data_IF_999816678339
#
_entry.id   IF_999816678339
#
_cell.length_a   1.000
_cell.length_b   1.000
_cell.length_c   1.000
_cell.angle_alpha   90.00
_cell.angle_beta   90.00
_cell.angle_gamma   90.00
#
_symmetry.space_group_name_H-M   'P 1'
#
loop_
_entity.id
_entity.type
_entity.pdbx_description
1 polymer ?
#
# COMPACT_ATOMS: atom_id res chain seq x y z
N UNK A 1 19.14 33.04 3.90
CA UNK A 1 19.81 31.56 3.10
C UNK A 1 21.38 31.83 3.49
N UNK A 2 22.32 32.97 4.52
CA UNK A 2 23.47 32.36 4.93
C UNK A 2 23.56 31.81 6.09
N UNK A 3 22.53 31.79 6.77
CA UNK A 3 22.47 30.82 7.81
C UNK A 3 23.03 29.53 8.37
N UNK A 4 22.73 28.86 6.84
CA UNK A 4 23.30 27.33 6.99
C UNK A 4 24.29 26.86 6.38
N UNK A 5 24.74 28.23 5.56
CA UNK A 5 26.15 27.65 4.83
C UNK A 5 27.28 27.86 5.89
N UNK A 6 27.37 28.52 6.90
CA UNK A 6 28.86 28.19 7.91
C UNK A 6 28.19 27.66 9.93
N UNK A 7 27.18 27.05 9.38
CA UNK A 7 26.88 26.10 10.93
C UNK A 7 26.56 27.01 11.80
N UNK A 8 26.08 26.63 12.92
CA UNK A 8 25.85 27.59 14.29
C UNK A 8 26.57 28.45 14.51
N UNK A 9 26.53 29.62 14.74
CA UNK A 9 27.49 30.20 15.58
C UNK A 9 28.16 29.79 16.63
N UNK A 10 27.26 29.23 17.78
CA UNK A 10 27.33 28.54 19.33
C UNK A 10 26.71 27.16 18.75
N UNK A 11 27.21 25.58 19.25
CA UNK A 11 26.20 24.63 19.08
C UNK A 11 25.61 24.63 19.91
N UNK A 12 24.62 23.76 19.58
CA UNK A 12 22.85 23.68 20.86
C UNK A 12 23.65 23.17 22.13
N UNK A 13 23.18 23.08 22.71
CA UNK A 13 23.19 22.06 24.02
C UNK A 13 23.01 20.70 23.56
N UNK A 14 21.98 20.46 22.88
CA UNK A 14 21.08 19.11 22.53
C UNK A 14 21.31 19.09 20.85
N UNK A 15 22.21 18.43 20.74
CA UNK A 15 21.62 18.20 19.08
C UNK A 15 20.91 16.38 18.90
N UNK A 16 19.64 16.40 18.51
CA UNK A 16 19.00 15.22 18.78
C UNK A 16 18.91 14.94 17.11
N UNK A 17 19.61 13.82 16.95
CA UNK A 17 20.00 12.96 15.89
C UNK A 17 18.78 12.06 15.55
N UNK A 18 18.06 12.23 14.89
CA UNK A 18 16.60 11.40 14.44
C UNK A 18 17.23 9.93 13.75
N UNK A 19 18.56 9.48 14.02
CA UNK A 19 18.91 8.42 13.22
C UNK A 19 18.66 6.89 13.91
N UNK A 20 18.43 6.85 15.64
CA UNK A 20 17.60 5.72 16.19
C UNK A 20 16.42 5.39 15.60
N UNK A 21 15.28 6.61 15.69
CA UNK A 21 14.11 6.74 15.31
C UNK A 21 14.16 6.08 13.68
N UNK A 22 15.10 6.63 12.89
CA UNK A 22 14.73 6.07 11.19
C UNK A 22 15.00 4.48 11.23
N UNK A 23 16.16 4.24 12.02
CA UNK A 23 17.16 2.76 11.91
C UNK A 23 16.34 1.79 12.47
N UNK A 24 15.07 2.36 13.56
CA UNK A 24 14.31 1.27 14.57
C UNK A 24 12.89 1.05 13.52
N UNK A 25 12.93 2.08 13.01
CA UNK A 25 11.54 1.90 12.40
C UNK A 25 11.53 1.05 11.03
N UNK A 26 12.65 1.33 9.99
CA UNK A 26 12.92 0.70 9.03
C UNK A 26 13.29 -0.84 9.51
N UNK A 27 14.06 -1.41 10.50
CA UNK A 27 14.45 -2.56 11.57
C UNK A 27 13.45 -3.37 11.31
N UNK A 28 12.30 -2.94 12.25
CA UNK A 28 10.74 -3.26 12.58
C UNK A 28 10.04 -3.24 11.20
N UNK A 29 10.11 -2.56 10.58
CA UNK A 29 8.99 -2.48 9.54
C UNK A 29 9.67 -3.91 8.48
N UNK A 30 11.34 -3.92 8.10
CA UNK A 30 12.02 -5.11 7.40
C UNK A 30 11.21 -6.45 8.17
N UNK A 31 11.43 -6.45 9.56
CA UNK A 31 10.96 -7.89 10.05
C UNK A 31 9.67 -8.33 10.13
N UNK A 32 8.77 -7.31 10.24
CA UNK A 32 7.08 -7.49 9.40
C UNK A 32 7.08 -7.64 8.09
N UNK A 33 8.19 -7.04 7.34
CA UNK A 33 7.82 -7.76 5.90
C UNK A 33 8.15 -9.16 5.66
N UNK A 34 9.80 -9.34 6.51
CA UNK A 34 9.96 -10.19 5.93
C UNK A 34 8.63 -11.33 6.98
N UNK A 35 8.67 -11.76 8.06
CA UNK A 35 7.50 -12.10 8.90
C UNK A 35 6.40 -12.96 7.96
N UNK A 36 5.75 -11.52 7.98
CA UNK A 36 4.34 -11.86 6.76
C UNK A 36 4.32 -11.97 5.34
N UNK A 37 5.33 -11.13 4.65
CA UNK A 37 5.30 -12.02 3.25
C UNK A 37 6.33 -12.12 2.76
N UNK A 38 7.22 -12.21 3.56
CA UNK A 38 8.56 -13.92 3.16
C UNK A 38 8.31 -14.82 3.76
N UNK A 39 7.79 -15.76 4.89
CA UNK A 39 7.83 -16.63 5.44
C UNK A 39 6.48 -17.24 4.93
N UNK A 40 5.06 -16.27 4.69
CA UNK A 40 4.22 -17.44 3.95
C UNK A 40 3.85 -16.07 2.57
N UNK A 41 4.87 -16.22 1.62
CA UNK A 41 4.94 -15.83 0.16
C UNK A 41 3.56 -16.06 -0.54
N UNK A 42 3.32 -18.03 -0.98
CA UNK A 42 2.35 -18.01 -1.22
C UNK A 42 1.23 -17.39 -0.62
N UNK A 43 1.33 -17.19 0.32
CA UNK A 43 -0.01 -16.40 1.21
C UNK A 43 -0.60 -15.08 0.55
N UNK A 44 1.16 -14.48 1.15
CA UNK A 44 0.40 -12.81 1.21
C UNK A 44 1.24 -12.11 -0.05
N UNK A 45 2.40 -12.82 -0.79
CA UNK A 45 2.96 -12.01 -1.80
C UNK A 45 2.63 -12.47 -3.07
N UNK A 46 2.28 -13.71 -3.26
CA UNK A 46 1.73 -14.09 -4.53
C UNK A 46 0.64 -14.48 -4.95
N UNK A 47 0.13 -13.85 -5.95
CA UNK A 47 -1.11 -14.00 -6.76
C UNK A 47 -1.24 -14.16 -7.71
N UNK A 48 -1.87 -15.80 -7.98
CA UNK A 48 -1.58 -16.57 -9.54
C UNK A 48 -2.05 -15.72 -10.74
N UNK A 49 -2.93 -15.33 -10.38
CA UNK A 49 -3.62 -14.20 -11.38
C UNK A 49 -2.94 -12.90 -12.28
N UNK A 50 -2.27 -12.87 -11.24
CA UNK A 50 -0.77 -11.70 -11.49
C UNK A 50 0.38 -12.32 -12.63
N UNK A 51 0.93 -13.17 -11.25
CA UNK A 51 1.88 -13.65 -12.12
C UNK A 51 2.34 -15.24 -11.23
N UNK A 52 2.68 -16.48 -11.75
CA UNK A 52 2.79 -17.66 -10.74
C UNK A 52 4.17 -17.34 -10.41
N UNK A 53 4.50 -17.00 -9.50
CA UNK A 53 5.64 -17.29 -9.14
C UNK A 53 6.16 -18.60 -7.79
N UNK A 54 7.20 -19.15 -7.94
CA UNK A 54 8.02 -20.16 -6.28
C UNK A 54 7.85 -18.77 -5.40
N UNK A 55 7.86 -19.55 -4.06
CA UNK A 55 8.34 -18.35 -2.78
C UNK A 55 9.73 -18.01 -3.43
N UNK A 56 10.26 -18.66 -3.50
CA UNK A 56 11.65 -18.23 -3.34
C UNK A 56 12.01 -17.05 -4.57
N UNK A 57 11.66 -17.13 -5.46
CA UNK A 57 11.25 -16.32 -6.74
C UNK A 57 11.01 -15.33 -6.31
N UNK A 58 9.74 -15.31 -5.65
CA UNK A 58 8.93 -13.65 -4.96
C UNK A 58 9.87 -13.21 -3.96
N UNK A 59 10.33 -13.93 -3.22
CA UNK A 59 11.14 -13.57 -1.74
C UNK A 59 12.24 -12.39 -2.75
N UNK A 60 12.77 -13.36 -3.43
CA UNK A 60 14.35 -12.50 -4.21
C UNK A 60 14.17 -11.56 -5.35
N UNK A 61 13.02 -11.46 -6.13
CA UNK A 61 12.62 -10.49 -6.37
C UNK A 61 11.96 -9.13 -5.88
N UNK A 62 11.46 -9.90 -4.56
CA UNK A 62 10.77 -8.49 -3.87
C UNK A 62 12.24 -7.70 -3.07
N UNK A 63 13.43 -8.41 -2.28
CA UNK A 63 14.61 -8.15 -1.88
C UNK A 63 15.27 -7.80 -2.92
N UNK A 64 15.24 -8.22 -3.80
CA UNK A 64 16.19 -7.25 -5.59
C UNK A 64 15.61 -5.79 -5.94
N UNK A 65 14.51 -6.10 -5.72
CA UNK A 65 13.81 -4.95 -6.46
C UNK A 65 13.96 -3.77 -5.13
N UNK A 66 13.65 -4.24 -3.56
CA UNK A 66 13.61 -3.04 -3.22
C UNK A 66 15.78 -2.61 -3.29
N UNK A 67 16.64 -3.43 -3.45
CA UNK A 67 17.58 -3.23 -3.53
C UNK A 67 17.96 -2.24 -4.32
N UNK A 68 17.87 -2.62 -5.74
CA UNK A 68 17.93 -2.06 -6.92
C UNK A 68 17.14 -0.67 -6.72
N UNK A 69 16.25 -0.63 -6.43
CA UNK A 69 15.76 0.81 -6.27
C UNK A 69 16.53 1.85 -5.38
N UNK A 70 17.33 1.31 -4.63
CA UNK A 70 17.85 1.97 -3.60
C UNK A 70 19.08 2.23 -4.18
N UNK A 71 19.68 1.42 -4.92
CA UNK A 71 20.84 1.84 -6.34
C UNK A 71 20.62 2.87 -7.27
N UNK A 72 19.38 2.23 -7.86
CA UNK A 72 19.20 3.60 -9.22
C UNK A 72 18.84 4.75 -8.53
N UNK A 73 18.45 4.65 -7.40
CA UNK A 73 17.93 6.35 -6.64
C UNK A 73 19.14 7.12 -6.15
N UNK A 74 20.26 6.25 -5.48
CA UNK A 74 21.50 6.89 -4.86
C UNK A 74 22.13 7.15 -6.92
N UNK A 75 21.93 6.18 -7.92
CA UNK A 75 22.59 6.81 -8.89
C UNK A 75 21.89 7.66 -10.03
N UNK A 76 20.49 7.57 -9.50
CA UNK A 76 19.66 9.30 -9.51
C UNK A 76 20.19 10.51 -9.36
N UNK A 77 20.70 10.56 -7.64
CA UNK A 77 21.32 11.53 -6.95
C UNK A 77 22.34 12.08 -7.71
N UNK A 78 23.32 10.89 -8.34
CA UNK A 78 24.79 11.42 -8.13
C UNK A 78 24.91 11.94 -9.74
N UNK A 79 23.83 11.35 -10.30
CA UNK A 79 23.21 11.91 -12.08
C UNK A 79 23.76 13.52 -12.10
N UNK A 80 24.02 13.82 -13.78
CA UNK A 80 23.79 15.48 -13.96
C UNK A 80 22.61 15.66 -13.83
N UNK A 81 21.33 14.96 -14.17
CA UNK A 81 20.20 15.51 -13.37
C UNK A 81 19.55 15.72 -11.91
N UNK A 82 20.34 15.76 -11.28
CA UNK A 82 20.13 17.08 -10.06
C UNK A 82 20.68 18.22 -10.27
N UNK A 83 21.50 18.78 -10.96
CA UNK A 83 21.40 20.54 -11.49
C UNK A 83 20.01 20.70 -12.21
N UNK A 84 19.41 20.28 -12.47
CA UNK A 84 18.01 20.54 -13.01
C UNK A 84 16.78 20.21 -11.95
N UNK A 85 16.16 20.88 -11.42
CA UNK A 85 15.06 20.02 -10.27
C UNK A 85 14.29 19.83 -10.96
N UNK A 86 12.97 20.08 -11.83
CA UNK A 86 12.50 19.90 -12.81
C UNK A 86 12.51 18.35 -13.37
N UNK A 87 13.58 18.04 -14.26
CA UNK A 87 14.32 16.86 -15.08
C UNK A 87 14.60 15.73 -13.78
N UNK A 88 15.09 16.05 -13.03
CA UNK A 88 15.07 15.45 -11.76
C UNK A 88 13.94 14.86 -11.22
N UNK A 89 12.69 15.53 -10.73
CA UNK A 89 11.64 15.51 -10.23
C UNK A 89 10.92 14.21 -11.32
N UNK A 90 10.92 14.66 -12.70
CA UNK A 90 10.04 14.10 -13.64
C UNK A 90 10.82 12.59 -13.75
N UNK A 91 12.27 12.21 -13.84
CA UNK A 91 12.62 10.99 -13.50
C UNK A 91 12.36 10.52 -12.58
N UNK A 92 12.47 11.33 -11.21
CA UNK A 92 11.85 10.38 -10.09
C UNK A 92 10.41 9.64 -10.08
N UNK A 93 9.68 10.37 -10.38
CA UNK A 93 8.01 9.95 -10.65
C UNK A 93 8.28 8.86 -11.75
N UNK A 94 9.09 9.04 -13.09
CA UNK A 94 8.89 7.74 -14.04
C UNK A 94 10.05 6.40 -12.96
N UNK A 95 11.06 6.95 -12.40
CA UNK A 95 11.14 5.59 -11.39
C UNK A 95 10.33 5.28 -10.63
N UNK A 96 9.09 6.10 -9.70
CA UNK A 96 8.03 5.48 -8.67
C UNK A 96 7.06 4.83 -9.67
N UNK A 97 6.86 5.51 -11.23
CA UNK A 97 5.98 4.62 -11.78
C UNK A 97 6.67 3.21 -12.42
N UNK A 98 7.98 2.93 -12.79
CA UNK A 98 8.62 1.69 -13.42
C UNK A 98 8.34 0.87 -12.17
N UNK A 99 9.09 0.98 -11.14
CA UNK A 99 8.78 0.27 -9.63
C UNK A 99 7.41 0.19 -9.56
N UNK A 100 6.78 0.86 -9.32
CA UNK A 100 4.98 0.35 -8.95
C UNK A 100 4.20 -0.14 -9.73
N UNK A 101 4.54 -0.19 -11.38
CA UNK A 101 4.25 -1.04 -12.39
C UNK A 101 4.47 -2.28 -12.21
N UNK A 102 5.96 -2.28 -12.26
CA UNK A 102 6.40 -3.88 -12.15
C UNK A 102 5.92 -4.30 -10.98
N UNK A 103 5.90 -4.13 -9.46
CA UNK A 103 5.18 -4.72 -8.26
C UNK A 103 4.07 -5.18 -8.66
N UNK A 104 3.02 -4.40 -8.96
CA UNK A 104 1.96 -4.69 -9.44
C UNK A 104 2.14 -5.71 -10.31
N UNK A 105 2.74 -6.24 -11.49
CA UNK A 105 2.57 -6.68 -12.31
C UNK A 105 3.20 -8.27 -12.13
N UNK A 106 3.89 -8.02 -10.99
CA UNK A 106 4.94 -9.18 -10.16
C UNK A 106 4.28 -9.95 -8.82
N UNK A 107 3.50 -9.02 -8.31
CA UNK A 107 3.05 -9.63 -6.98
C UNK A 107 1.35 -9.27 -6.74
N UNK A 108 0.83 -9.97 -5.83
CA UNK A 108 -0.30 -9.53 -5.61
C UNK A 108 -0.78 -8.02 -5.19
N UNK A 109 -1.53 -7.39 -5.01
CA UNK A 109 -1.67 -5.70 -5.10
C UNK A 109 -1.49 -5.10 -3.55
N UNK A 110 -1.49 -5.60 -2.65
CA UNK A 110 -0.91 -6.27 -1.23
C UNK A 110 0.52 -5.79 -0.86
N UNK A 111 0.80 -6.82 -1.59
CA UNK A 111 2.40 -6.89 -1.75
C UNK A 111 3.05 -5.79 -2.68
N UNK A 112 2.62 -5.70 -3.76
CA UNK A 112 3.13 -4.48 -4.47
C UNK A 112 3.14 -3.09 -3.89
N UNK A 113 1.88 -2.73 -3.31
CA UNK A 113 2.11 -1.26 -2.43
C UNK A 113 2.56 -1.50 -1.05
N UNK A 114 2.91 -2.57 -0.10
CA UNK A 114 3.96 -2.49 0.54
C UNK A 114 5.70 -2.93 0.47
N UNK A 115 5.81 -3.40 -0.93
CA UNK A 115 7.38 -3.46 -1.37
C UNK A 115 7.38 -2.33 -1.66
N UNK A 116 6.13 -0.99 -2.49
CA UNK A 116 6.96 0.22 -2.86
C UNK A 116 6.95 0.95 -1.64
N UNK A 117 6.42 0.45 -0.68
CA UNK A 117 6.49 1.11 0.37
C UNK A 117 7.92 1.04 1.19
N UNK A 118 8.36 -0.76 1.36
CA UNK A 118 9.44 -0.87 1.84
C UNK A 118 10.95 -0.30 0.83
N UNK A 119 10.30 -0.41 -0.49
CA UNK A 119 11.42 0.73 -1.37
C UNK A 119 11.89 1.93 -0.92
N UNK A 120 10.57 2.95 -0.59
CA UNK A 120 10.89 4.06 -0.22
C UNK A 120 11.08 4.39 0.97
N UNK A 121 10.97 3.62 2.03
CA UNK A 121 11.71 3.49 3.04
C UNK A 121 12.77 3.16 3.31
N UNK A 122 13.32 2.41 2.84
CA UNK A 122 15.02 2.02 2.52
C UNK A 122 15.66 3.01 1.71
N UNK A 123 14.64 3.49 0.65
CA UNK A 123 15.61 5.09 0.19
C UNK A 123 16.11 5.97 1.42
N UNK A 124 14.88 5.87 2.49
CA UNK A 124 14.83 7.19 3.42
C UNK A 124 15.72 6.77 4.34
N UNK A 125 15.97 5.30 4.98
CA UNK A 125 17.21 4.90 6.06
C UNK A 125 18.47 5.15 5.33
N UNK A 126 18.56 4.50 3.59
CA UNK A 126 20.40 4.75 3.19
C UNK A 126 20.19 6.21 3.33
N UNK A 127 19.52 7.31 2.80
CA UNK A 127 19.51 8.51 3.21
C UNK A 127 20.44 9.22 4.42
N UNK A 128 19.35 8.78 5.53
CA UNK A 128 20.00 8.94 6.66
C UNK A 128 21.75 8.79 7.30
N UNK A 129 21.59 7.32 6.78
CA UNK A 129 22.81 6.24 7.41
C UNK A 129 24.15 6.90 6.13
N UNK A 130 24.00 6.68 4.74
CA UNK A 130 25.65 7.12 4.20
C UNK A 130 25.83 8.75 4.07
N UNK A 131 24.70 9.92 4.37
CA UNK A 131 24.57 11.08 3.98
C UNK A 131 24.56 12.00 4.91
N UNK A 132 23.15 11.93 5.48
CA UNK A 132 22.92 13.40 6.77
C UNK A 132 23.93 13.00 7.67
N UNK A 133 23.52 11.87 8.41
CA UNK A 133 24.65 11.74 9.42
C UNK A 133 25.92 12.20 9.39
N UNK A 134 26.55 11.31 8.63
CA UNK A 134 28.14 11.58 8.40
C UNK A 134 28.06 13.05 7.88
N UNK A 135 27.66 13.60 7.10
CA UNK A 135 27.35 15.24 6.53
C UNK A 135 27.73 15.90 7.93
N UNK A 136 26.31 15.67 9.08
CA UNK A 136 26.17 16.58 10.05
C UNK A 136 27.16 16.32 11.05
N UNK A 137 28.21 15.07 11.07
CA UNK A 137 28.88 14.62 12.13
C UNK A 137 30.31 15.62 11.36
N UNK A 138 30.55 15.38 10.46
CA UNK A 138 31.70 16.26 9.38
C UNK A 138 31.64 17.64 10.08
N UNK A 139 30.17 18.31 9.70
CA UNK A 139 30.13 19.93 10.15
C UNK A 139 30.53 19.93 11.45
N UNK A 140 29.36 19.10 12.15
CA UNK A 140 29.84 19.29 13.88
C UNK A 140 31.58 19.24 14.39
N UNK A 141 32.32 18.27 14.01
CA UNK A 141 33.91 18.26 14.30
C UNK A 141 34.59 19.43 14.00
N UNK A 142 34.21 20.16 12.45
CA UNK A 142 34.24 20.79 12.34
C UNK A 142 34.41 22.42 13.00
N UNK A 143 33.19 22.54 13.54
CA UNK A 143 32.69 23.30 14.32
C UNK A 143 33.31 23.51 15.36
N UNK A 144 33.76 22.30 15.96
CA UNK A 144 34.12 22.19 17.42
C UNK A 144 35.51 22.34 17.31
N UNK A 145 36.06 22.15 16.28
CA UNK A 145 37.58 22.53 16.12
C UNK A 145 37.95 23.76 15.82
N UNK A 146 37.00 24.94 15.81
CA UNK A 146 37.76 26.02 14.90
C UNK A 146 37.95 26.10 13.59
N UNK A 147 37.82 25.36 12.69
CA UNK A 147 38.69 24.77 11.90
C UNK A 147 37.10 25.48 10.70
N UNK A 148 37.45 26.07 9.19
CA UNK A 148 36.70 26.02 8.22
C UNK A 148 35.86 25.39 7.87
N UNK A 149 34.24 25.58 8.01
CA UNK A 149 33.55 24.58 7.61
C UNK A 149 32.86 24.14 6.01
N UNK A 150 32.90 23.08 5.90
CA UNK A 150 32.85 22.53 4.43
C UNK A 150 31.94 22.78 4.49
N UNK A 151 30.66 23.32 3.45
CA UNK A 151 29.32 23.16 3.47
C UNK A 151 29.09 22.12 2.58
N UNK A 152 29.47 21.08 1.55
CA UNK A 152 29.17 20.23 0.71
C UNK A 152 28.46 19.14 1.16
N UNK A 153 28.98 18.14 2.08
CA UNK A 153 28.57 17.36 2.83
C UNK A 153 27.23 17.78 3.64
N UNK A 154 27.14 19.00 4.48
CA UNK A 154 26.04 19.29 4.89
C UNK A 154 24.53 19.51 3.79
N UNK A 155 25.11 20.15 2.89
CA UNK A 155 24.03 20.83 1.28
C UNK A 155 23.57 18.96 0.88
N UNK A 156 24.58 18.00 1.07
CA UNK A 156 23.85 17.15 0.19
C UNK A 156 23.27 16.58 1.37
N UNK A 157 23.73 16.54 2.72
CA UNK A 157 22.82 16.05 3.88
C UNK A 157 20.98 16.50 3.46
N UNK A 158 21.56 17.99 3.57
CA UNK A 158 19.71 18.75 3.33
C UNK A 158 18.79 18.48 2.54
N UNK A 159 19.67 18.26 1.11
CA UNK A 159 18.83 17.48 -0.50
C UNK A 159 18.62 16.42 0.27
N UNK A 160 18.65 15.22 1.36
CA UNK A 160 18.62 14.07 1.22
C UNK A 160 17.43 14.06 2.38
N UNK A 161 17.31 15.10 3.15
CA UNK A 161 16.93 15.48 4.46
C UNK A 161 15.29 15.71 3.53
N UNK A 162 15.36 16.31 2.39
CA UNK A 162 14.47 17.43 1.78
C UNK A 162 13.45 16.00 1.02
N UNK A 163 14.35 15.27 0.65
CA UNK A 163 13.77 13.95 -0.33
C UNK A 163 13.04 13.16 0.72
N UNK A 164 13.54 12.87 1.98
CA UNK A 164 12.63 12.15 2.65
C UNK A 164 11.54 12.94 3.28
N UNK A 165 11.68 14.08 3.82
CA UNK A 165 10.39 14.91 3.98
C UNK A 165 9.44 14.69 3.04
N UNK A 166 10.21 14.88 2.01
CA UNK A 166 8.54 14.36 1.01
C UNK A 166 8.06 12.94 0.40
N UNK A 167 8.60 12.14 0.96
CA UNK A 167 8.95 11.02 0.85
C UNK A 167 7.43 10.34 2.56
N UNK A 168 7.61 10.90 3.12
CA UNK A 168 6.91 10.62 4.90
C UNK A 168 5.11 10.21 4.42
N UNK A 169 4.63 11.64 3.63
CA UNK A 169 3.02 11.13 3.64
C UNK A 169 2.77 10.21 2.60
N UNK A 170 3.75 9.86 1.61
CA UNK A 170 3.01 8.79 0.21
C UNK A 170 3.85 7.28 0.81
N UNK A 171 4.96 7.11 2.14
CA UNK A 171 5.13 6.02 2.89
C UNK A 171 3.92 5.54 3.79
N UNK A 172 3.61 6.61 4.82
CA UNK A 172 2.25 6.02 5.49
C UNK A 172 1.73 5.68 4.65
N UNK A 173 1.32 6.18 3.62
CA UNK A 173 0.00 5.51 2.90
C UNK A 173 0.00 4.23 2.60
N UNK A 174 1.06 3.91 1.79
CA UNK A 174 1.64 2.84 1.30
C UNK A 174 1.67 1.65 2.46
N UNK A 175 1.78 1.64 3.13
CA UNK A 175 2.20 1.09 4.32
C UNK A 175 0.84 0.64 5.19
N UNK A 176 -0.13 1.38 5.13
CA UNK A 176 -1.62 1.77 5.75
C UNK A 176 -2.62 0.74 5.00
N UNK A 177 -2.00 0.99 3.19
CA UNK A 177 -3.15 0.69 2.30
C UNK A 177 -3.28 -0.82 2.36
N UNK A 178 -3.13 -1.58 3.05
CA UNK A 178 -3.76 -2.80 3.23
C UNK A 178 -5.28 -2.96 3.84
N UNK A 179 -5.24 -1.96 4.51
CA UNK A 179 -6.68 -1.51 5.48
C UNK A 179 -7.78 -1.04 3.92
N UNK A 180 -7.21 -0.59 2.69
CA UNK A 180 -8.07 -0.43 2.59
C UNK A 180 -8.01 -1.03 0.45
N UNK A 181 -8.65 -2.38 0.26
CA UNK A 181 -8.78 -3.11 -0.49
C UNK A 181 -9.14 -2.62 -1.82
N UNK A 182 -10.20 -1.51 -1.63
CA UNK A 182 -10.65 -0.78 -3.24
C UNK A 182 -9.41 0.06 -3.61
N UNK A 183 -8.11 0.18 -2.89
CA UNK A 183 -7.12 1.18 -3.67
C UNK A 183 -6.19 0.00 -4.42
N UNK A 184 -5.65 -1.09 -3.71
CA UNK A 184 -4.77 -1.68 -4.08
C UNK A 184 -5.31 -3.26 -5.59
N UNK A 185 -6.54 -3.48 -5.21
CA UNK A 185 -7.51 -4.30 -5.75
C UNK A 185 -8.00 -3.70 -7.33
N UNK A 186 -7.38 -2.58 -7.86
CA UNK A 186 -8.43 -1.71 -8.19
C UNK A 186 -7.37 -1.96 -9.78
N UNK A 187 -8.22 -2.21 -10.86
CA UNK A 187 -7.18 -2.79 -12.02
C UNK A 187 -6.44 -2.03 -12.55
N UNK A 188 -6.28 -0.66 -12.30
CA UNK A 188 -4.72 0.15 -12.23
C UNK A 188 -4.36 0.48 -11.14
N UNK A 189 -3.98 -0.52 -10.17
CA UNK A 189 -3.27 -0.37 -8.61
C UNK A 189 -2.80 0.31 -8.84
N UNK A 190 -1.39 0.21 -10.08
CA UNK A 190 -0.06 0.79 -10.07
C UNK A 190 -0.60 2.70 -10.39
N UNK A 191 -1.28 2.92 -11.09
CA UNK A 191 -1.24 4.27 -11.29
C UNK A 191 -1.78 4.96 -10.09
N UNK A 192 -3.41 4.22 -9.55
CA UNK A 192 -3.82 4.40 -8.36
C UNK A 192 -2.70 5.53 -7.00
N UNK A 193 -1.75 3.95 -7.01
CA UNK A 193 -0.58 4.11 -6.19
C UNK A 193 0.20 4.89 -6.59
N UNK A 194 0.57 5.79 -7.98
CA UNK A 194 1.51 6.40 -7.93
C UNK A 194 0.78 8.02 -7.79
N UNK A 195 -0.87 8.12 -8.58
CA UNK A 195 -1.57 9.32 -8.11
C UNK A 195 -1.74 9.56 -6.46
N UNK A 196 -1.34 8.59 -5.49
CA UNK A 196 -1.30 8.80 -4.30
C UNK A 196 -0.22 9.09 -3.57
N UNK A 197 0.60 8.53 -4.39
CA UNK A 197 2.49 9.09 -3.96
C UNK A 197 2.91 10.50 -4.46
N UNK A 198 2.51 10.86 -5.65
CA UNK A 198 2.43 12.35 -5.84
C UNK A 198 1.82 13.68 -5.16
N UNK A 199 0.78 13.21 -4.81
CA UNK A 199 -0.49 14.09 -4.56
C UNK A 199 -0.11 13.95 -3.09
N UNK A 200 -0.04 12.76 -2.08
CA UNK A 200 0.65 12.81 -0.60
C UNK A 200 2.23 13.62 -0.79
N UNK A 201 2.91 13.44 -1.62
CA UNK A 201 4.23 14.58 -1.79
C UNK A 201 3.42 16.11 -2.15
N UNK A 202 2.93 16.84 -2.81
CA UNK A 202 2.59 17.88 -3.21
C UNK A 202 2.19 18.26 -1.96
N UNK A 203 0.73 17.53 -1.24
CA UNK A 203 0.15 18.43 0.02
C UNK A 203 1.48 18.31 1.03
N UNK A 204 2.31 17.44 1.13
CA UNK A 204 3.65 17.85 1.95
C UNK A 204 4.34 18.82 1.62
N UNK A 205 4.80 19.09 0.33
CA UNK A 205 4.75 20.29 -0.35
C UNK A 205 4.63 21.50 0.61
N UNK A 206 3.42 21.70 0.84
CA UNK A 206 2.94 23.04 1.50
C UNK A 206 3.68 22.87 2.84
N UNK A 207 3.51 22.26 3.99
CA UNK A 207 4.60 22.06 4.77
C UNK A 207 6.05 22.79 4.85
N UNK A 208 6.58 22.10 3.78
CA UNK A 208 7.94 22.87 3.16
C UNK A 208 7.73 24.10 3.27
N UNK A 209 7.14 24.76 2.67
CA UNK A 209 7.30 26.15 1.68
C UNK A 209 6.54 26.91 3.37
N UNK A 210 5.49 26.11 3.89
CA UNK A 210 5.56 26.97 5.07
C UNK A 210 6.45 27.24 5.97
N UNK A 211 7.20 25.96 6.22
CA UNK A 211 9.02 25.84 7.26
C UNK A 211 9.75 26.67 6.53
N UNK A 212 9.70 27.47 5.63
CA UNK A 212 10.61 28.34 4.93
C UNK A 212 9.76 29.53 4.86
N UNK A 213 8.78 29.98 5.54
CA UNK A 213 8.74 31.14 5.72
C UNK A 213 7.70 31.32 4.66
N UNK A 214 6.47 30.68 3.40
CA UNK A 214 5.96 30.56 2.38
C UNK A 214 5.00 30.27 2.42
N UNK A 215 3.96 31.25 2.92
CA UNK A 215 2.22 30.42 3.11
C UNK A 215 1.67 30.40 1.80
N UNK A 216 1.92 29.48 1.23
CA UNK A 216 0.72 29.31 -0.16
C UNK A 216 -0.65 28.03 0.02
N UNK A 217 -1.36 28.43 0.82
CA UNK A 217 -2.73 27.77 1.58
C UNK A 217 -3.16 27.06 0.26
N UNK A 218 -3.10 27.38 -0.77
CA UNK A 218 -4.12 26.70 -1.84
C UNK A 218 -3.16 25.39 -2.37
N UNK A 219 -2.15 25.21 -1.94
CA UNK A 219 -1.65 24.08 -2.34
C UNK A 219 -1.96 23.02 -1.62
N UNK A 220 -2.23 22.62 0.02
CA UNK A 220 -2.80 22.23 0.79
C UNK A 220 -4.20 21.97 0.03
N UNK A 221 -5.21 22.94 0.04
CA UNK A 221 -6.49 22.32 -0.74
C UNK A 221 -6.43 22.15 -1.65
N UNK A 222 -5.86 22.51 -2.55
CA UNK A 222 -6.08 21.55 -3.89
C UNK A 222 -5.42 20.53 -4.44
N UNK A 223 -4.24 19.92 -3.47
CA UNK A 223 -3.91 18.60 -2.75
C UNK A 223 -4.81 17.67 -2.31
N UNK A 224 -5.30 18.51 -1.10
CA UNK A 224 -7.03 17.63 -0.13
C UNK A 224 -8.01 17.08 -1.49
N UNK A 225 -8.18 18.62 -2.28
CA UNK A 225 -9.37 18.09 -2.75
C UNK A 225 -8.95 17.04 -4.53
N UNK A 226 -7.82 16.69 -4.55
CA UNK A 226 -7.10 16.30 -5.56
C UNK A 226 -7.23 14.85 -4.99
N UNK A 227 -7.16 14.74 -3.53
CA UNK A 227 -6.69 13.23 -3.08
C UNK A 227 -8.47 12.86 -2.74
N UNK A 228 -9.39 13.86 -2.51
CA UNK A 228 -11.19 13.80 -2.22
C UNK A 228 -11.21 13.24 -3.55
N UNK A 229 -10.93 14.12 -4.66
CA UNK A 229 -11.51 13.65 -5.55
C UNK A 229 -11.07 11.98 -6.61
N UNK A 230 -9.91 11.95 -5.90
CA UNK A 230 -9.21 10.28 -6.36
C UNK A 230 -10.16 9.37 -5.64
N UNK A 231 -10.66 9.79 -4.67
CA UNK A 231 -11.22 8.94 -3.30
C UNK A 231 -12.38 8.44 -4.03
N UNK A 232 -12.94 9.40 -4.66
CA UNK A 232 -14.81 9.80 -5.51
C UNK A 232 -14.22 8.33 -6.53
N UNK A 233 -13.16 8.36 -6.96
CA UNK A 233 -13.11 7.53 -8.48
C UNK A 233 -12.99 6.49 -7.85
N UNK A 234 -12.01 5.94 -6.98
CA UNK A 234 -12.32 4.67 -7.18
C UNK A 234 -13.45 3.75 -6.78
N UNK A 235 -13.63 4.78 -5.35
CA UNK A 235 -15.50 4.59 -4.72
C UNK A 235 -16.46 4.39 -5.82
N UNK A 236 -16.53 4.84 -7.09
CA UNK A 236 -17.19 5.03 -7.77
C UNK A 236 -17.03 4.16 -9.09
N UNK A 237 -15.96 3.79 -9.22
CA UNK A 237 -16.05 2.16 -10.32
C UNK A 237 -15.79 1.17 -9.62
N UNK A 238 -15.80 1.08 -8.47
CA UNK A 238 -16.13 -0.34 -7.27
C UNK A 238 -17.32 -0.09 -7.35
N UNK A 239 -18.32 0.65 -7.37
CA UNK A 239 -19.86 1.02 -7.89
C UNK A 239 -20.02 0.38 -8.98
N UNK A 240 -19.41 0.80 -10.40
CA UNK A 240 -20.05 0.82 -11.46
C UNK A 240 -20.06 -0.79 -12.00
N UNK A 241 -18.88 -1.16 -11.61
CA UNK A 241 -18.82 -2.99 -11.97
C UNK A 241 -19.66 -3.86 -11.38
N UNK A 242 -20.55 -3.26 -10.25
CA UNK A 242 -21.55 -4.06 -10.16
C UNK A 242 -23.06 -3.53 -11.09
N UNK A 243 -22.65 -2.52 -11.95
CA UNK A 243 -23.87 -2.26 -12.44
C UNK A 243 -24.12 -2.98 -13.83
N UNK A 244 -22.99 -3.24 -14.29
CA UNK A 244 -22.69 -4.00 -15.85
C UNK A 244 -22.94 -5.63 -16.27
N UNK A 245 -23.05 -6.11 -15.24
CA UNK A 245 -23.47 -7.21 -14.56
C UNK A 245 -24.89 -7.62 -14.41
N UNK A 246 -26.03 -6.52 -14.92
CA UNK A 246 -27.53 -6.89 -14.72
C UNK A 246 -28.34 -7.03 -15.58
N UNK A 247 -27.48 -7.86 -16.78
CA UNK A 247 -28.44 -7.58 -18.05
C UNK A 247 -28.09 -9.16 -18.27
N UNK A 248 -29.41 -10.39 -17.38
CA UNK A 248 -30.09 -11.39 -18.04
C UNK A 248 -31.34 -11.38 -17.47
N UNK A 249 -32.35 -12.02 -18.58
CA UNK A 249 -33.30 -11.77 -18.25
C UNK A 249 -34.36 -12.99 -17.33
N UNK A 250 -35.22 -11.98 -17.08
CA UNK A 250 -36.16 -13.02 -15.47
C UNK A 250 -36.79 -13.56 -16.22
N UNK A 251 -37.26 -14.69 -16.00
CA UNK A 251 -38.52 -15.33 -16.60
C UNK A 251 -39.36 -15.73 -14.99
N UNK A 252 -40.87 -15.97 -15.08
CA UNK A 252 -41.47 -15.78 -13.79
C UNK A 252 -41.93 -17.20 -13.13
N UNK A 253 -42.08 -17.30 -12.19
CA UNK A 253 -43.56 -17.34 -11.01
C UNK A 253 -43.60 -19.02 -10.72
N UNK A 254 -44.61 -19.34 -10.12
CA UNK A 254 -44.96 -19.19 -8.61
C UNK A 254 -45.08 -19.83 -7.44
N UNK A 255 -44.84 -19.62 -6.71
CA UNK A 255 -45.73 -20.12 -4.99
C UNK A 255 -45.37 -20.35 -3.72
N UNK A 256 -46.48 -20.47 -2.85
CA UNK A 256 -46.51 -20.25 -1.32
C UNK A 256 -46.18 -21.49 -0.78
N UNK A 257 -45.26 -21.86 0.53
CA UNK A 257 -46.05 -22.58 1.83
C UNK A 257 -45.04 -23.11 2.55
N UNK A 258 -45.14 -22.58 3.92
CA UNK A 258 -45.16 -23.35 5.37
C UNK A 258 -43.44 -23.69 5.47
N UNK A 259 -43.35 -23.34 7.07
CA UNK A 259 -42.40 -23.91 7.67
C UNK A 259 -42.07 -25.06 8.61
N UNK A 260 -41.43 -25.57 8.00
CA UNK A 260 -40.18 -25.88 8.59
C UNK A 260 -38.87 -25.60 8.07
N UNK A 261 -37.82 -24.85 8.43
CA UNK A 261 -36.68 -23.95 7.83
C UNK A 261 -35.77 -24.91 7.07
N UNK A 262 -36.51 -25.60 5.89
CA UNK A 262 -35.52 -25.99 4.66
C UNK A 262 -35.60 -24.70 4.15
N UNK A 263 -33.57 -24.71 4.12
CA UNK A 263 -33.30 -23.33 3.36
C UNK A 263 -34.13 -23.42 1.65
N UNK A 264 -34.35 -21.96 1.54
CA UNK A 264 -34.93 -21.75 0.12
C UNK A 264 -34.11 -21.99 -0.67
N UNK A 265 -34.10 -22.16 -2.34
CA UNK A 265 -33.53 -22.35 -3.31
C UNK A 265 -31.98 -21.44 -3.53
N UNK A 266 -32.28 -19.98 -2.97
CA UNK A 266 -31.48 -19.17 -3.44
C UNK A 266 -30.17 -19.05 -1.99
N UNK A 267 -31.24 -19.94 -0.55
CA UNK A 267 -30.07 -19.35 0.23
C UNK A 267 -29.16 -21.19 0.41
N UNK A 268 -29.62 -22.25 -0.60
CA UNK A 268 -29.15 -23.24 -0.37
C UNK A 268 -27.93 -22.96 -1.63
N UNK A 269 -27.94 -22.25 -2.58
CA UNK A 269 -26.95 -21.89 -3.68
C UNK A 269 -25.67 -20.82 -3.04
N UNK A 270 -26.11 -20.05 -1.99
CA UNK A 270 -25.48 -19.30 -1.50
C UNK A 270 -24.39 -20.15 -0.24
N UNK A 271 -25.20 -21.11 0.42
CA UNK A 271 -24.42 -22.26 0.94
C UNK A 271 -23.66 -23.25 0.13
N UNK A 272 -23.87 -23.08 -0.33
CA UNK A 272 -23.07 -23.89 -1.40
C UNK A 272 -21.74 -23.48 -2.09
N UNK A 273 -21.74 -22.37 -2.36
CA UNK A 273 -20.57 -21.19 -2.96
C UNK A 273 -20.10 -20.93 -1.28
N UNK A 274 -20.81 -20.95 -0.31
CA UNK A 274 -19.39 -20.75 0.80
C UNK A 274 -18.74 -21.86 1.43
N UNK A 275 -19.48 -22.76 1.01
CA UNK A 275 -18.70 -24.26 1.59
C UNK A 275 -17.61 -23.83 0.54
N UNK A 276 -18.37 -24.21 -0.32
CA UNK A 276 -16.73 -24.47 -1.71
C UNK A 276 -15.32 -23.60 -1.49
N UNK A 277 -15.78 -22.12 -1.36
CA UNK A 277 -14.73 -21.07 -1.43
C UNK A 277 -14.71 -20.53 -0.54
N UNK A 278 -15.62 -20.57 0.84
CA UNK A 278 -15.31 -19.78 2.17
C UNK A 278 -14.61 -20.76 3.02
N UNK A 279 -15.23 -21.60 3.41
CA UNK A 279 -15.55 -22.40 4.70
C UNK A 279 -13.56 -23.43 4.88
N UNK A 280 -12.84 -23.68 3.97
CA UNK A 280 -11.48 -23.71 4.13
C UNK A 280 -10.89 -22.91 5.17
N UNK A 281 -11.39 -21.52 4.93
CA UNK A 281 -10.75 -20.71 6.27
C UNK A 281 -11.79 -20.04 7.02
N UNK A 282 -12.58 -20.39 6.78
CA UNK A 282 -13.90 -19.21 7.64
C UNK A 282 -14.91 -20.64 8.64
N UNK A 283 -14.16 -21.56 8.99
CA UNK A 283 -15.36 -22.55 9.51
C UNK A 283 -14.71 -22.75 11.12
N UNK A 284 -14.99 -23.20 11.92
CA UNK A 284 -14.49 -23.33 13.77
C UNK A 284 -13.68 -24.33 13.59
N UNK A 285 -13.88 -25.37 12.09
CA UNK A 285 -12.19 -26.21 12.30
C UNK A 285 -11.74 -25.60 10.50
N UNK A 286 -11.11 -24.56 10.76
CA UNK A 286 -10.34 -24.39 9.44
C UNK A 286 -9.39 -26.03 8.89
N UNK A 287 -9.51 -25.89 7.45
CA UNK A 287 -8.53 -26.75 6.95
C UNK A 287 -7.49 -26.03 6.15
N UNK A 288 -7.47 -24.91 6.21
CA UNK A 288 -6.37 -24.24 5.10
C UNK A 288 -4.75 -24.31 5.99
N UNK A 289 -4.14 -25.02 5.14
CA UNK A 289 -2.77 -24.55 5.38
C UNK A 289 -2.35 -23.38 6.60
N UNK A 290 -2.54 -22.01 6.29
CA UNK A 290 -1.98 -20.75 6.32
C UNK A 290 -3.33 -20.34 7.24
N UNK A 291 -4.43 -20.35 7.71
CA UNK A 291 -5.24 -20.15 8.37
C UNK A 291 -6.12 -20.81 8.89
N UNK A 292 -5.33 -20.89 10.05
CA UNK A 292 -5.29 -22.09 11.11
C UNK A 292 -6.73 -21.84 12.10
N UNK A 293 -7.18 -20.25 12.50
CA UNK A 293 -7.96 -19.78 12.61
C UNK A 293 -9.33 -19.19 11.74
N UNK A 294 -10.05 -19.15 12.21
CA UNK A 294 -11.47 -17.75 11.11
C UNK A 294 -10.75 -16.92 10.97
N UNK A 295 -10.31 -15.80 10.56
CA UNK A 295 -10.11 -14.86 10.06
C UNK A 295 -11.04 -13.76 10.70
N UNK A 296 -10.98 -12.72 12.00
CA UNK A 296 -11.77 -11.96 12.50
C UNK A 296 -13.19 -12.82 13.35
N UNK A 297 -12.79 -13.91 13.45
CA UNK A 297 -13.98 -14.62 13.71
C UNK A 297 -15.01 -14.75 13.31
N UNK A 298 -15.37 -14.56 11.82
CA UNK A 298 -15.97 -15.40 10.88
C UNK A 298 -16.28 -16.44 10.62
N UNK A 299 -17.02 -17.36 10.69
CA UNK A 299 -17.42 -18.73 11.03
C UNK A 299 -18.26 -18.59 10.14
N UNK A 300 -19.01 -19.68 9.17
CA UNK A 300 -19.99 -19.74 8.10
C UNK A 300 -20.41 -21.16 7.99
N UNK A 301 -20.31 -22.00 9.56
CA UNK A 301 -20.86 -23.93 9.44
C UNK A 301 -21.72 -24.07 9.42
N UNK A 302 -22.66 -22.36 9.48
CA UNK A 302 -24.51 -22.83 9.47
C UNK A 302 -24.86 -21.90 8.50
N UNK A 303 -26.11 -21.78 8.55
CA UNK A 303 -27.01 -20.73 7.77
C UNK A 303 -27.29 -19.30 8.44
N UNK A 304 -27.38 -20.10 9.98
CA UNK A 304 -27.31 -18.61 10.74
C UNK A 304 -26.41 -17.73 10.66
N UNK A 305 -25.10 -18.49 10.86
CA UNK A 305 -23.56 -17.88 10.46
C UNK A 305 -23.81 -16.84 9.26
N UNK A 306 -23.80 -17.48 8.01
CA UNK A 306 -23.80 -17.28 6.43
C UNK A 306 -24.81 -15.72 6.85
N UNK A 307 -26.17 -15.95 7.57
CA UNK A 307 -27.40 -14.76 7.08
C UNK A 307 -26.27 -13.56 8.18
N UNK A 308 -25.70 -14.15 9.82
CA UNK A 308 -25.47 -13.08 10.45
C UNK A 308 -23.76 -12.12 9.76
N UNK A 309 -23.53 -12.75 9.05
CA UNK A 309 -22.41 -11.90 8.16
C UNK A 309 -22.39 -12.09 6.77
N UNK A 310 -23.89 -11.83 6.15
CA UNK A 310 -24.20 -11.61 4.73
C UNK A 310 -23.81 -10.30 4.19
N UNK A 311 -24.37 -8.86 4.88
CA UNK A 311 -23.47 -8.08 4.47
C UNK A 311 -22.07 -7.71 4.63
N UNK A 312 -21.49 -8.35 5.46
CA UNK A 312 -20.04 -8.52 4.89
C UNK A 312 -19.42 -9.31 4.03
N UNK A 313 -19.50 -10.16 4.02
CA UNK A 313 -19.34 -11.54 2.79
C UNK A 313 -19.74 -10.80 1.41
N UNK A 314 -21.17 -10.13 1.48
CA UNK A 314 -21.17 -8.89 0.24
C UNK A 314 -20.00 -8.23 -0.21
N UNK A 315 -20.07 -7.58 1.07
CA UNK A 315 -18.66 -6.41 0.53
C UNK A 315 -17.28 -6.78 0.33
N UNK A 316 -16.91 -8.06 0.94
CA UNK A 316 -15.75 -8.31 1.02
C UNK A 316 -15.77 -9.30 -0.66
N UNK A 317 -16.38 -10.34 -0.44
CA UNK A 317 -16.14 -11.54 -1.72
C UNK A 317 -17.06 -10.85 -2.99
N UNK A 318 -17.81 -10.20 -2.94
CA UNK A 318 -18.50 -9.55 -3.99
C UNK A 318 -18.00 -7.82 -4.75
N UNK A 319 -18.38 -6.77 -3.60
CA UNK A 319 -18.15 -5.38 -3.88
C UNK A 319 -16.71 -5.32 -3.67
N UNK A 320 -15.75 -5.69 -2.60
CA UNK A 320 -14.46 -5.54 -2.66
C UNK A 320 -13.56 -6.32 -3.78
N UNK A 321 -14.07 -7.79 -3.75
CA UNK A 321 -13.15 -8.84 -4.42
C UNK A 321 -11.81 -9.20 -3.72
N UNK A 322 -11.47 -9.14 -2.34
CA UNK A 322 -10.56 -9.31 -1.80
C UNK A 322 -10.66 -10.67 -1.12
N UNK A 323 -11.61 -11.14 -1.07
CA UNK A 323 -12.25 -12.80 -0.39
C UNK A 323 -12.83 -13.60 -1.76
N UNK A 324 -12.41 -14.97 -1.94
CA UNK A 324 -11.29 -15.96 -0.79
C UNK A 324 -10.32 -15.08 -1.23
N UNK A 325 -9.15 -15.58 -0.03
CA UNK A 325 -7.98 -14.60 0.27
C UNK A 325 -7.15 -14.79 -0.61
N UNK A 326 -6.71 -13.66 -1.38
CA UNK A 326 -5.87 -13.74 -2.56
C UNK A 326 -6.66 -14.70 -3.65
N UNK A 327 -7.88 -14.71 -4.10
CA UNK A 327 -8.62 -16.03 -4.59
C UNK A 327 -7.72 -17.49 -4.51
N UNK A 328 -7.44 -17.65 -3.41
CA UNK A 328 -6.93 -19.02 -3.16
C UNK A 328 -8.07 -20.55 -3.35
N UNK A 329 -9.04 -20.29 -3.60
CA UNK A 329 -10.36 -21.12 -3.78
C UNK A 329 -11.00 -20.60 -5.51
N UNK A 330 -9.88 -20.25 -5.71
CA UNK A 330 -10.41 -19.79 -7.48
C UNK A 330 -11.83 -19.44 -7.49
N UNK A 331 -12.80 -18.85 -6.67
CA UNK A 331 -14.10 -18.29 -6.98
C UNK A 331 -13.86 -17.23 -8.35
N UNK A 332 -15.08 -17.66 -9.06
CA UNK A 332 -15.36 -17.09 -10.18
C UNK A 332 -16.04 -15.73 -10.11
N UNK A 333 -16.19 -14.88 -11.14
CA UNK A 333 -16.91 -13.62 -11.32
C UNK A 333 -18.29 -14.02 -11.34
N UNK A 334 -18.39 -15.24 -11.82
CA UNK A 334 -19.79 -15.83 -12.08
C UNK A 334 -20.42 -16.23 -10.40
N UNK A 335 -20.05 -16.61 -10.19
CA UNK A 335 -19.90 -17.32 -8.60
C UNK A 335 -20.37 -16.07 -7.29
N UNK A 336 -19.41 -15.13 -7.79
CA UNK A 336 -19.76 -14.10 -7.17
C UNK A 336 -20.98 -13.20 -7.13
N UNK A 337 -21.38 -13.06 -8.78
CA UNK A 337 -22.98 -12.53 -9.04
C UNK A 337 -23.89 -13.49 -8.33
N UNK A 338 -23.92 -15.01 -8.32
CA UNK A 338 -24.96 -15.93 -7.92
C UNK A 338 -24.77 -15.67 -6.45
N UNK A 339 -24.01 -15.58 -5.81
CA UNK A 339 -23.77 -15.34 -4.17
C UNK A 339 -24.29 -14.11 -3.98
N UNK A 340 -24.29 -12.54 -4.60
CA UNK A 340 -24.81 -11.11 -4.43
C UNK A 340 -26.38 -11.63 -4.51
N UNK A 341 -26.54 -11.80 -5.77
CA UNK A 341 -28.03 -12.61 -6.07
C UNK A 341 -28.94 -13.08 -5.31
N UNK A 342 -27.91 -14.42 -4.85
CA UNK A 342 -29.26 -15.61 -4.04
C UNK A 342 -28.58 -14.35 -2.02
N UNK A 343 -27.61 -14.06 -1.93
CA UNK A 343 -27.76 -13.17 -0.47
C UNK A 343 -28.56 -11.82 -0.59
N UNK A 344 -28.90 -11.44 -1.46
CA UNK A 344 -29.44 -9.93 -2.22
C UNK A 344 -31.09 -10.18 -2.03
N UNK A 345 -31.51 -11.52 -2.60
CA UNK A 345 -32.86 -12.24 -2.42
C UNK A 345 -33.50 -11.85 -1.25
N UNK A 346 -32.78 -11.95 -0.21
CA UNK A 346 -33.46 -12.61 1.07
C UNK A 346 -33.61 -11.13 2.07
N UNK A 347 -34.13 -10.26 1.52
CA UNK A 347 -34.40 -8.63 2.42
C UNK A 347 -35.86 -8.67 1.75
#
# INVERSE_FOLDING_TARGET
MAKYQVGPEKMPEKLHWFKWEAYSTWLTGSALLIWMYYFNAQAYLVDPRVMELTSLQAVGVGVGGILLGVVVYEGLMRSPLGRNTLLFSGALIAFGALFFYGFTHLFSGRGAFIHMGALIGSIMVNNVFHKIIPGQRKMVAQVAAGEPVDPAPGLEGKRRSIHNNYFTLPVIFLMISNHYPMVYQHAHSWLVGMLILVISAYIRHYFNLKHSGEKKPYVMFSGAAAMFALAIVISWQATEQMHMAKSLPRDAAPASATVTASLNADQHIAQQIIEQRCSQCHSATPTDDVFKVAPSGAVFDSWQDIDRWKSRIIARAVDSGDMPFLNKTQMTEEERQQLKQALSALN
#
